data_IF_385814548182
#
_entry.id   IF_385814548182
#
_cell.length_a   1.000
_cell.length_b   1.000
_cell.length_c   1.000
_cell.angle_alpha   90.00
_cell.angle_beta   90.00
_cell.angle_gamma   90.00
#
_symmetry.space_group_name_H-M   'P 1'
#
loop_
_entity.id
_entity.type
_entity.pdbx_description
1 polymer ?
#
# COMPACT_ATOMS: atom_id res chain seq x y z
N UNK A 1 11.78 -10.03 16.11
CA UNK A 1 11.99 -9.38 15.22
C UNK A 1 10.73 -9.09 14.70
N UNK A 2 10.93 -7.28 14.70
CA UNK A 2 10.26 -6.75 13.07
C UNK A 2 11.93 -6.73 12.49
N UNK A 3 11.59 -8.10 11.73
CA UNK A 3 13.44 -7.92 10.98
C UNK A 3 12.70 -7.78 9.26
N UNK A 4 11.61 -7.79 9.01
CA UNK A 4 11.33 -7.31 7.45
C UNK A 4 11.25 -6.06 7.34
N UNK A 5 11.63 -5.36 7.82
CA UNK A 5 12.02 -3.86 7.17
C UNK A 5 12.94 -3.04 7.14
N UNK A 6 14.48 -3.57 8.05
CA UNK A 6 15.50 -2.67 8.49
C UNK A 6 16.41 -3.45 7.85
N UNK A 7 16.82 -4.39 6.60
CA UNK A 7 17.71 -4.79 6.16
C UNK A 7 17.75 -5.09 4.73
N UNK A 8 17.40 -4.20 4.16
CA UNK A 8 17.57 -4.44 2.56
C UNK A 8 17.52 -3.32 1.62
N UNK A 9 17.92 -2.83 0.74
CA UNK A 9 18.07 -1.40 -0.19
C UNK A 9 16.87 -1.23 -0.88
N UNK A 10 16.22 -1.59 0.02
CA UNK A 10 14.08 -1.93 -0.60
C UNK A 10 13.49 -0.47 -0.07
N UNK A 11 12.65 -0.08 -1.18
CA UNK A 11 11.67 1.30 -1.50
C UNK A 11 10.49 0.48 -1.47
N UNK A 12 9.69 0.89 0.23
CA UNK A 12 7.91 0.06 -0.17
C UNK A 12 7.08 1.46 -0.56
N UNK A 13 6.91 0.62 -1.39
CA UNK A 13 5.49 1.50 -2.23
C UNK A 13 4.00 0.63 -2.28
N UNK A 14 3.23 1.39 -1.36
CA UNK A 14 1.45 1.14 -1.21
C UNK A 14 0.78 2.08 -2.25
N UNK A 15 0.98 1.97 -3.78
CA UNK A 15 0.00 2.86 -4.79
C UNK A 15 -1.63 2.77 -3.89
N UNK A 16 -1.74 3.17 -3.17
CA UNK A 16 -2.95 3.27 -2.81
C UNK A 16 -3.85 4.14 -3.68
N UNK A 17 -4.52 4.21 -4.64
CA UNK A 17 -5.69 4.90 -4.51
C UNK A 17 -6.67 4.97 -3.20
N UNK A 18 -6.79 5.71 -2.52
CA UNK A 18 -7.31 6.04 -0.97
C UNK A 18 -7.71 7.35 -0.77
N UNK A 19 -9.02 7.97 -1.36
CA UNK A 19 -9.43 9.14 -0.55
C UNK A 19 -9.96 8.74 0.75
N UNK A 20 -8.98 9.19 1.76
CA UNK A 20 -9.99 9.54 3.07
C UNK A 20 -11.01 10.71 3.01
N UNK A 21 -12.49 10.32 2.86
CA UNK A 21 -13.43 10.54 4.24
C UNK A 21 -14.36 9.43 4.28
N UNK A 22 -14.39 9.37 6.03
CA UNK A 22 -15.78 8.42 6.03
C UNK A 22 -16.57 9.33 5.78
N UNK A 23 -17.14 8.32 4.46
CA UNK A 23 -18.48 8.26 4.13
C UNK A 23 -19.40 7.08 4.16
N UNK A 24 -20.43 6.60 4.13
CA UNK A 24 -20.84 5.39 3.84
C UNK A 24 -20.91 5.04 3.04
N UNK A 25 -20.43 3.61 2.63
CA UNK A 25 -20.71 2.19 1.43
C UNK A 25 -22.16 3.58 0.41
N UNK A 26 -21.52 3.86 -0.60
CA UNK A 26 -22.46 4.33 -1.67
C UNK A 26 -23.10 2.80 -2.61
N UNK A 27 -24.23 3.39 -2.41
CA UNK A 27 -24.91 2.11 -2.75
C UNK A 27 -25.39 2.39 -4.23
N UNK A 28 -25.94 2.16 -5.31
CA UNK A 28 -24.96 0.37 -5.79
C UNK A 28 -24.02 0.58 -5.83
N UNK A 29 -23.26 -0.87 -5.86
CA UNK A 29 -22.23 -1.17 -6.74
C UNK A 29 -22.65 -1.34 -8.29
N UNK A 30 -22.04 -0.37 -9.10
CA UNK A 30 -22.48 -0.67 -10.83
C UNK A 30 -21.64 -2.04 -11.23
N UNK A 31 -23.01 -3.12 -11.54
CA UNK A 31 -22.37 -3.80 -11.89
C UNK A 31 -21.58 -4.11 -13.07
N UNK A 32 -20.62 -4.59 -12.79
CA UNK A 32 -19.54 -4.71 -13.88
C UNK A 32 -20.09 -5.59 -15.03
N UNK A 33 -20.26 -4.49 -16.22
CA UNK A 33 -21.03 -5.44 -17.23
C UNK A 33 -19.54 -6.65 -17.67
N UNK A 34 -20.05 -7.45 -17.53
CA UNK A 34 -19.30 -9.12 -17.53
C UNK A 34 -18.18 -8.72 -17.75
N UNK A 35 -17.26 -7.81 -17.02
CA UNK A 35 -15.69 -8.57 -16.69
C UNK A 35 -15.47 -9.95 -16.71
N UNK A 36 -14.98 -10.71 -18.02
CA UNK A 36 -14.60 -11.83 -17.57
C UNK A 36 -13.71 -12.31 -16.89
N UNK A 37 -14.41 -13.27 -15.94
CA UNK A 37 -12.87 -13.71 -14.98
C UNK A 37 -11.90 -12.87 -14.49
N UNK A 38 -10.91 -13.23 -16.35
CA UNK A 38 -9.48 -12.91 -16.53
C UNK A 38 -9.00 -12.20 -16.91
N UNK A 39 -9.99 -10.88 -17.21
CA UNK A 39 -9.30 -9.60 -18.07
C UNK A 39 -9.41 -8.43 -16.92
N UNK A 40 -8.53 -7.60 -17.06
CA UNK A 40 -8.32 -6.86 -16.27
C UNK A 40 -9.30 -5.65 -16.82
N UNK A 41 -9.64 -4.09 -15.88
CA UNK A 41 -10.35 -3.29 -16.79
C UNK A 41 -9.22 -2.27 -17.89
N UNK A 42 -9.67 -1.99 -19.03
CA UNK A 42 -8.87 -1.66 -20.29
C UNK A 42 -8.05 -0.72 -19.72
N UNK A 43 -7.94 0.08 -18.77
CA UNK A 43 -6.81 0.73 -18.05
C UNK A 43 -5.56 0.34 -16.95
N UNK A 44 -5.85 -0.93 -16.62
CA UNK A 44 -5.03 -2.00 -15.88
C UNK A 44 -4.14 -2.58 -15.88
N UNK A 45 -3.33 -3.10 -15.77
CA UNK A 45 -2.25 -3.36 -16.29
C UNK A 45 -1.55 -4.71 -14.86
N UNK A 46 -1.15 -5.74 -15.00
CA UNK A 46 0.09 -6.10 -14.13
C UNK A 46 1.23 -5.56 -14.55
N UNK A 47 1.80 -5.12 -13.45
CA UNK A 47 3.17 -4.28 -13.10
C UNK A 47 4.80 -5.54 -13.45
N UNK A 48 4.35 -6.49 -13.63
CA UNK A 48 5.16 -7.33 -13.67
C UNK A 48 5.36 -8.01 -15.01
N UNK A 49 4.21 -7.25 -16.39
CA UNK A 49 4.20 -7.32 -17.69
C UNK A 49 4.84 -5.69 -18.05
N UNK A 50 4.69 -4.79 -17.54
CA UNK A 50 5.42 -3.59 -17.70
C UNK A 50 7.16 -3.38 -17.41
N UNK A 51 7.56 -3.86 -15.99
CA UNK A 51 8.91 -4.48 -15.93
C UNK A 51 8.58 -5.00 -15.16
N UNK A 52 9.40 -6.26 -15.34
CA UNK A 52 9.90 -7.36 -14.16
C UNK A 52 10.82 -7.32 -13.44
N UNK A 53 11.19 -6.22 -13.38
CA UNK A 53 12.45 -5.86 -12.25
C UNK A 53 12.41 -5.55 -11.24
N UNK A 54 10.81 -5.04 -11.01
CA UNK A 54 10.18 -4.28 -9.93
C UNK A 54 9.56 -5.68 -9.11
N UNK A 55 10.44 -5.39 -7.71
CA UNK A 55 9.67 -6.96 -7.29
C UNK A 55 8.53 -6.44 -6.49
N UNK A 56 8.23 -7.58 -6.29
CA UNK A 56 6.16 -7.91 -5.85
C UNK A 56 6.22 -8.46 -4.72
N UNK A 57 6.29 -7.55 -3.48
CA UNK A 57 5.74 -8.53 -2.00
C UNK A 57 4.33 -8.27 -1.53
N UNK A 58 3.96 -8.94 -2.19
CA UNK A 58 2.53 -8.50 -1.77
C UNK A 58 1.76 -9.36 -0.74
N UNK A 59 1.81 -8.07 0.38
CA UNK A 59 1.40 -8.60 1.73
C UNK A 59 0.01 -9.11 2.40
N UNK A 60 -0.96 -9.12 0.99
CA UNK A 60 -2.18 -9.27 1.70
C UNK A 60 -2.63 -10.39 0.68
N UNK A 61 -1.79 -11.60 -0.12
CA UNK A 61 -1.80 -12.40 -0.74
C UNK A 61 -1.13 -13.59 0.49
N UNK A 62 -0.61 -12.96 1.42
CA UNK A 62 0.06 -14.50 2.55
C UNK A 62 -0.93 -14.36 3.66
N UNK A 63 -0.78 -14.97 4.39
CA UNK A 63 -1.63 -15.29 5.64
C UNK A 63 -0.66 -14.10 6.79
N UNK A 64 0.78 -14.32 6.10
CA UNK A 64 1.58 -13.23 6.97
C UNK A 64 1.56 -11.80 7.24
N UNK A 65 0.25 -11.15 7.60
CA UNK A 65 0.18 -9.97 7.38
C UNK A 65 -0.72 -9.35 8.61
N UNK A 66 -0.71 -8.08 8.76
CA UNK A 66 -1.39 -7.82 9.88
C UNK A 66 -2.90 -8.18 10.63
N UNK A 67 -3.35 -8.59 9.81
CA UNK A 67 -5.02 -9.56 9.95
C UNK A 67 -4.29 -10.97 10.11
N UNK A 68 -3.58 -11.80 9.88
CA UNK A 68 -3.39 -13.61 10.26
C UNK A 68 -4.06 -14.05 9.38
N UNK A 69 -4.51 -13.67 8.32
CA UNK A 69 -5.08 -14.25 7.13
C UNK A 69 -4.83 -13.20 5.59
N UNK A 70 -5.08 -14.25 4.56
CA UNK A 70 -5.14 -13.68 3.26
C UNK A 70 -6.72 -12.96 2.99
N UNK A 71 -6.76 -11.70 2.71
CA UNK A 71 -7.34 -10.80 2.32
C UNK A 71 -7.83 -10.87 0.81
N UNK A 72 -9.39 -10.65 1.49
CA UNK A 72 -10.50 -10.83 0.27
C UNK A 72 -10.21 -10.19 -0.83
N UNK A 73 -10.27 -10.74 -2.13
CA UNK A 73 -9.82 -10.02 -3.36
C UNK A 73 -8.32 -10.37 -4.01
N UNK A 74 -7.12 -10.87 -2.45
CA UNK A 74 -6.30 -10.80 -3.21
C UNK A 74 -5.83 -12.47 -3.62
N UNK A 75 -6.42 -12.76 -4.58
CA UNK A 75 -6.02 -14.36 -5.06
C UNK A 75 -5.12 -14.56 -6.15
N UNK A 76 -3.69 -13.95 -6.21
CA UNK A 76 -2.73 -13.97 -6.56
C UNK A 76 -1.64 -12.95 -6.07
N UNK A 77 -0.17 -13.40 -5.93
CA UNK A 77 0.67 -12.51 -5.58
C UNK A 77 1.40 -11.07 -5.99
N UNK A 78 0.38 -10.41 -7.34
CA UNK A 78 0.72 -9.84 -8.04
C UNK A 78 -0.05 -8.19 -8.16
N UNK A 79 0.63 -7.19 -8.34
CA UNK A 79 0.40 -5.76 -7.94
C UNK A 79 0.18 -5.59 -9.35
N UNK A 80 -0.96 -4.77 -9.01
CA UNK A 80 -1.98 -4.50 -10.61
C UNK A 80 -2.33 -2.85 -10.27
N UNK A 81 -2.07 -2.19 -11.65
CA UNK A 81 -1.51 -0.24 -11.43
C UNK A 81 -2.48 -0.13 -13.02
N UNK A 82 -3.12 1.60 -12.73
CA UNK A 82 -3.34 1.99 -13.90
C UNK A 82 -2.25 1.90 -14.68
N UNK A 83 -2.40 1.80 -16.15
CA UNK A 83 -1.49 1.85 -17.17
C UNK A 83 0.05 3.25 -16.94
N UNK A 84 -0.58 4.10 -16.56
CA UNK A 84 0.19 5.33 -16.46
C UNK A 84 0.94 5.14 -14.96
N UNK A 85 0.16 4.80 -14.12
CA UNK A 85 1.01 4.81 -12.89
C UNK A 85 1.75 3.35 -13.06
N UNK A 86 1.79 2.17 -13.50
CA UNK A 86 2.78 1.05 -14.05
C UNK A 86 3.79 1.92 -14.90
N UNK A 87 3.86 2.85 -15.96
CA UNK A 87 4.52 3.18 -16.82
C UNK A 87 5.99 4.59 -15.83
N UNK A 88 5.03 5.11 -15.21
CA UNK A 88 5.71 5.88 -14.35
C UNK A 88 6.52 5.39 -13.30
N UNK A 89 6.18 4.55 -12.89
CA UNK A 89 7.20 3.22 -12.14
C UNK A 89 8.46 2.62 -12.68
N UNK A 90 7.96 2.19 -13.82
CA UNK A 90 9.15 2.06 -14.44
C UNK A 90 10.34 3.10 -15.16
N UNK A 91 9.56 4.25 -14.93
CA UNK A 91 10.58 5.17 -15.27
C UNK A 91 11.22 5.16 -13.73
N UNK A 92 10.70 5.26 -12.78
CA UNK A 92 11.57 6.04 -11.37
C UNK A 92 12.84 4.77 -11.37
N UNK A 93 11.83 3.23 -11.46
CA UNK A 93 12.81 1.93 -11.42
C UNK A 93 14.23 1.94 -12.22
N UNK A 94 13.92 2.45 -13.13
CA UNK A 94 15.30 3.04 -14.54
C UNK A 94 16.52 3.62 -13.65
N UNK A 95 15.83 4.66 -12.80
CA UNK A 95 16.59 5.79 -12.22
C UNK A 95 17.12 4.77 -11.10
N UNK A 96 16.54 4.21 -10.15
CA UNK A 96 16.73 4.10 -8.94
C UNK A 96 17.95 2.90 -9.14
N UNK A 97 17.96 2.38 -10.36
CA UNK A 97 19.27 1.05 -10.68
C UNK A 97 20.64 1.79 -11.04
N UNK A 98 20.46 3.24 -11.60
CA UNK A 98 21.74 3.91 -11.70
C UNK A 98 22.75 3.42 -10.23
N UNK A 99 21.98 3.99 -9.43
CA UNK A 99 22.39 3.83 -7.70
C UNK A 99 22.55 2.82 -6.92
N UNK A 100 22.17 1.88 -7.77
CA UNK A 100 21.89 0.34 -7.08
C UNK A 100 20.80 0.05 -6.17
N UNK A 101 19.77 0.61 -6.21
CA UNK A 101 18.58 0.23 -5.65
C UNK A 101 17.32 -0.10 -6.86
N UNK A 102 16.21 -0.28 -5.91
CA UNK A 102 14.98 -1.17 -6.61
C UNK A 102 13.89 -0.79 -5.78
N UNK A 103 12.94 -0.76 -6.89
CA UNK A 103 11.38 -0.57 -6.07
C UNK A 103 11.19 -2.15 -5.33
N UNK A 104 10.61 -2.33 -4.52
CA UNK A 104 9.20 -3.01 -4.02
C UNK A 104 7.79 -2.95 -3.55
N UNK A 105 7.09 -2.76 -4.27
CA UNK A 105 5.56 -2.98 -4.17
C UNK A 105 5.07 -3.77 -2.96
N UNK A 106 4.49 -3.81 -2.11
CA UNK A 106 3.71 -4.38 -0.78
C UNK A 106 2.13 -4.35 -0.89
N UNK A 107 1.76 -3.00 -1.92
CA UNK A 107 0.44 -3.21 -2.51
C UNK A 107 0.46 -2.28 -3.39
N UNK A 108 -0.85 -2.33 -4.35
CA UNK A 108 -0.98 -1.46 -5.42
C UNK A 108 -2.71 -1.35 -5.58
N UNK A 109 -3.77 -1.89 -6.73
CA UNK A 109 -4.86 -2.20 -6.42
C UNK A 109 -5.24 -2.56 -5.36
N UNK A 110 -6.11 -2.18 -5.03
CA UNK A 110 -6.89 -2.85 -3.55
C UNK A 110 -8.26 -3.12 -3.74
N UNK A 111 -8.98 -4.24 -4.15
CA UNK A 111 -10.41 -4.40 -4.24
C UNK A 111 -11.55 -3.93 -3.07
N UNK A 112 -12.26 -3.59 -3.64
CA UNK A 112 -12.99 -2.64 -2.52
C UNK A 112 -13.63 -3.54 -1.25
N UNK A 113 -13.79 -5.02 -1.71
CA UNK A 113 -14.38 -6.04 -0.63
C UNK A 113 -13.09 -5.87 0.01
N UNK A 114 -11.64 -5.67 -0.03
CA UNK A 114 -10.43 -6.39 1.07
C UNK A 114 -10.64 -4.79 2.03
N UNK A 115 -11.06 -3.89 0.98
CA UNK A 115 -10.97 -2.64 2.53
C UNK A 115 -12.36 -2.52 3.30
N UNK A 116 -13.75 -3.21 3.10
CA UNK A 116 -14.58 -3.00 3.38
C UNK A 116 -14.19 -4.42 4.63
N UNK A 117 -13.35 -5.99 4.54
CA UNK A 117 -12.85 -6.52 5.32
C UNK A 117 -11.66 -6.01 6.36
N UNK A 118 -10.93 -4.80 6.08
CA UNK A 118 -10.04 -4.14 7.25
C UNK A 118 -10.90 -3.30 7.73
N UNK A 119 -11.95 -2.89 7.47
CA UNK A 119 -12.86 -1.66 8.47
C UNK A 119 -13.69 -2.96 9.22
N UNK A 120 -13.70 -4.23 8.87
CA UNK A 120 -14.98 -5.14 9.60
C UNK A 120 -14.12 -5.92 10.51
N UNK A 121 -12.51 -6.53 10.41
CA UNK A 121 -11.79 -6.69 11.26
C UNK A 121 -11.30 -5.43 12.20
N UNK A 122 -10.76 -3.99 11.87
CA UNK A 122 -10.35 -3.26 12.78
C UNK A 122 -11.51 -2.66 13.20
N UNK A 123 -12.82 -2.61 13.58
CA UNK A 123 -13.94 -2.72 14.43
C UNK A 123 -14.21 -3.86 15.56
N UNK A 124 -13.58 -4.93 15.19
CA UNK A 124 -13.27 -6.03 16.17
C UNK A 124 -12.01 -6.18 17.01
N UNK A 125 -12.12 -5.39 18.03
CA UNK A 125 -11.11 -5.02 19.40
C UNK A 125 -10.58 -6.48 19.92
N UNK A 126 -11.86 -8.01 19.87
CA UNK A 126 -11.07 -8.63 20.82
C UNK A 126 -10.17 -9.53 19.66
N UNK A 127 -10.17 -9.37 18.73
CA UNK A 127 -9.19 -10.25 17.18
C UNK A 127 -7.77 -9.69 17.60
N UNK A 128 -7.10 -10.14 18.38
CA UNK A 128 -5.62 -9.84 18.74
C UNK A 128 -4.66 -11.04 18.06
N UNK A 129 -4.46 -11.22 17.34
CA UNK A 129 -3.77 -12.60 16.96
C UNK A 129 -2.26 -12.57 16.67
N UNK A 130 -2.17 -11.36 16.00
CA UNK A 130 -1.42 -10.81 15.46
C UNK A 130 -0.43 -9.75 15.93
N UNK A 131 -1.05 -9.21 16.63
CA UNK A 131 -0.85 -8.24 17.72
C UNK A 131 0.27 -7.95 18.24
N UNK A 132 1.25 -9.08 19.24
CA UNK A 132 2.26 -9.74 19.25
C UNK A 132 3.35 -9.31 18.12
N UNK A 133 3.56 -9.84 17.40
CA UNK A 133 3.80 -9.92 15.98
C UNK A 133 3.80 -8.76 15.19
N UNK A 134 2.80 -7.94 14.95
CA UNK A 134 2.75 -6.80 14.04
C UNK A 134 2.28 -5.22 14.34
N UNK A 135 2.12 -5.50 15.79
CA UNK A 135 2.35 -4.21 16.61
C UNK A 135 2.11 -3.98 17.97
N UNK A 136 3.42 -5.26 18.68
CA UNK A 136 2.99 -5.45 19.91
C UNK A 136 2.69 -4.11 20.99
N UNK A 137 3.01 -2.84 20.50
CA UNK A 137 3.21 -1.64 21.87
C UNK A 137 2.30 -0.24 21.27
N UNK A 138 0.86 -0.90 20.42
CA UNK A 138 0.22 -0.22 20.33
C UNK A 138 -1.51 -0.82 20.33
N UNK A 139 -2.45 -0.56 21.14
CA UNK A 139 -3.89 -1.16 20.96
C UNK A 139 -4.17 -1.10 19.73
N UNK A 140 -5.30 -2.09 19.01
CA UNK A 140 -6.07 -2.28 18.14
C UNK A 140 -7.19 -0.89 18.12
N UNK A 141 -7.68 -1.00 19.48
CA UNK A 141 -8.36 0.85 19.47
C UNK A 141 -7.92 1.78 19.12
N UNK A 142 -6.66 2.25 19.86
CA UNK A 142 -5.67 3.34 18.90
C UNK A 142 -5.11 3.27 17.71
N UNK A 143 -5.02 2.56 17.36
CA UNK A 143 -4.87 1.87 15.74
C UNK A 143 -5.99 2.15 14.77
N UNK A 144 -7.20 2.32 15.33
CA UNK A 144 -8.29 2.20 14.71
C UNK A 144 -9.23 3.35 14.61
N UNK A 145 -9.00 3.79 16.41
CA UNK A 145 -10.05 5.40 16.42
C UNK A 145 -8.62 6.20 16.67
N UNK A 146 -7.53 6.37 16.45
CA UNK A 146 -6.54 7.16 16.71
C UNK A 146 -6.46 7.42 14.55
N UNK A 147 -6.33 6.26 14.50
CA UNK A 147 -6.47 6.47 12.51
C UNK A 147 -6.84 7.67 12.13
N UNK A 148 -8.11 8.18 12.49
CA UNK A 148 -8.98 9.11 12.05
C UNK A 148 -8.70 10.22 12.77
N UNK A 149 -8.91 10.30 13.73
CA UNK A 149 -8.26 11.40 15.02
C UNK A 149 -7.12 11.47 15.46
N UNK A 150 -6.34 12.50 14.75
CA UNK A 150 -5.18 13.33 15.61
C UNK A 150 -3.92 12.51 15.61
N UNK A 151 -3.18 13.01 14.50
CA UNK A 151 -1.49 12.75 14.94
C UNK A 151 -1.30 11.44 14.98
N UNK A 152 -1.39 10.51 13.97
CA UNK A 152 -0.99 9.42 13.32
C UNK A 152 0.42 9.28 12.96
N UNK A 153 1.75 9.32 13.89
CA UNK A 153 3.08 9.21 13.10
C UNK A 153 3.63 8.22 12.73
N UNK A 154 3.10 7.73 11.43
CA UNK A 154 3.17 6.76 11.10
C UNK A 154 3.98 6.66 9.78
N UNK A 155 4.23 8.08 9.79
CA UNK A 155 5.88 8.50 8.36
C UNK A 155 7.08 7.95 9.31
N UNK A 156 7.24 7.01 10.30
CA UNK A 156 8.39 6.66 11.10
C UNK A 156 8.41 4.99 10.91
N UNK A 157 7.19 4.48 10.75
CA UNK A 157 6.98 2.52 10.93
C UNK A 157 7.74 2.20 12.30
N UNK A 158 7.39 3.46 13.38
CA UNK A 158 7.53 2.92 14.42
C UNK A 158 6.66 3.62 15.56
N UNK A 159 5.98 2.89 16.26
CA UNK A 159 4.72 3.26 17.41
C UNK A 159 5.02 3.57 18.49
N UNK A 160 6.12 4.83 19.03
CA UNK A 160 6.72 4.76 20.00
C UNK A 160 7.09 6.83 20.08
N UNK A 161 6.66 7.06 20.53
CA UNK A 161 7.05 9.08 20.88
C UNK A 161 8.53 8.82 20.43
N UNK A 162 8.80 9.63 19.93
CA UNK A 162 10.50 10.31 19.33
C UNK A 162 10.47 9.45 17.98
N UNK A 163 10.10 10.00 16.98
CA UNK A 163 10.46 9.21 15.68
C UNK A 163 12.01 9.75 15.14
N UNK A 164 12.21 10.65 15.09
CA UNK A 164 13.73 11.54 14.68
C UNK A 164 14.52 10.63 15.34
N UNK A 165 14.45 10.63 16.32
CA UNK A 165 15.94 10.02 16.72
C UNK A 165 15.79 8.25 17.07
N UNK A 166 15.09 7.78 16.56
CA UNK A 166 14.81 5.94 16.36
C UNK A 166 14.78 5.53 15.26
N UNK A 167 14.99 6.27 14.16
CA UNK A 167 15.76 5.86 12.96
C UNK A 167 17.01 5.98 12.14
N UNK A 168 17.44 5.22 12.27
CA UNK A 168 19.12 5.26 11.65
C UNK A 168 18.94 6.80 10.87
N UNK A 169 20.11 7.89 10.57
CA UNK A 169 19.86 8.90 9.71
C UNK A 169 19.72 8.18 7.93
N UNK A 170 20.40 6.57 7.77
CA UNK A 170 20.76 6.48 6.65
C UNK A 170 19.35 5.81 6.03
N UNK A 171 18.34 5.77 6.86
CA UNK A 171 17.13 4.79 6.36
C UNK A 171 16.30 6.87 6.08
N UNK A 172 16.56 7.78 6.90
CA UNK A 172 16.06 8.97 6.60
C UNK A 172 16.27 9.16 5.41
N UNK A 173 17.90 9.27 5.25
CA UNK A 173 18.31 9.82 3.88
C UNK A 173 17.64 8.72 2.22
N UNK A 174 17.09 7.66 2.79
CA UNK A 174 16.89 6.71 2.12
C UNK A 174 15.13 6.67 1.19
N UNK A 175 14.15 7.61 2.60
CA UNK A 175 12.56 7.64 2.68
C UNK A 175 12.79 9.55 1.69
N UNK A 176 13.76 10.04 2.17
CA UNK A 176 14.22 11.45 1.19
C UNK A 176 14.53 11.30 -0.44
N UNK A 177 15.10 10.08 -0.62
CA UNK A 177 15.39 10.09 -1.75
C UNK A 177 14.39 9.73 -2.72
N UNK A 178 13.87 8.19 -1.86
CA UNK A 178 12.19 7.71 -2.39
C UNK A 178 11.43 8.75 -2.65
N UNK A 179 10.77 10.07 -1.56
CA UNK A 179 10.15 10.76 -2.47
C UNK A 179 10.12 11.51 -3.18
N UNK A 180 11.68 12.31 -3.37
CA UNK A 180 11.65 12.68 -4.45
C UNK A 180 11.48 12.31 -5.53
N UNK A 181 11.78 11.30 -5.92
CA UNK A 181 11.91 10.67 -6.74
C UNK A 181 10.96 10.13 -7.42
N UNK A 182 9.80 9.80 -6.56
CA UNK A 182 8.41 9.72 -6.91
C UNK A 182 7.99 11.02 -7.61
N UNK A 183 7.97 11.90 -6.17
CA UNK A 183 7.61 13.17 -6.74
C UNK A 183 7.62 13.99 -7.47
N UNK A 184 8.88 14.09 -8.42
CA UNK A 184 9.24 14.50 -9.54
C UNK A 184 8.67 13.66 -10.64
N UNK A 185 8.80 12.28 -10.46
CA UNK A 185 8.15 11.48 -11.22
C UNK A 185 6.39 11.23 -11.51
N UNK A 186 5.87 11.92 -10.77
CA UNK A 186 4.38 12.68 -10.72
C UNK A 186 3.60 11.78 -9.78
N UNK A 187 4.06 11.58 -8.73
CA UNK A 187 3.58 10.96 -7.22
C UNK A 187 3.31 11.70 -6.19
N UNK A 188 2.09 12.03 -5.41
CA UNK A 188 1.87 12.76 -4.70
C UNK A 188 2.30 11.40 -3.11
N UNK A 189 3.17 12.22 -2.37
CA UNK A 189 3.21 11.26 -0.82
C UNK A 189 2.26 11.33 -0.06
N UNK A 190 1.57 10.42 0.55
CA UNK A 190 0.75 10.95 1.85
C UNK A 190 1.53 11.23 3.18
N UNK A 191 1.20 11.91 3.76
CA UNK A 191 2.18 13.31 4.87
C UNK A 191 2.19 12.28 5.81
N UNK A 192 1.06 10.88 6.37
CA UNK A 192 1.08 10.21 7.35
C UNK A 192 2.06 8.84 7.00
N UNK A 193 2.17 8.14 6.06
CA UNK A 193 2.69 7.44 5.82
C UNK A 193 3.64 7.10 4.58
N UNK A 194 4.79 6.84 4.90
CA UNK A 194 5.99 7.11 3.93
C UNK A 194 5.88 6.71 2.82
N UNK A 195 5.67 5.43 2.96
CA UNK A 195 5.85 4.68 1.83
C UNK A 195 4.14 4.99 1.19
N UNK A 196 3.37 5.52 0.79
CA UNK A 196 2.23 5.48 0.53
C UNK A 196 2.18 6.85 -0.62
N UNK A 197 2.42 6.32 -1.77
CA UNK A 197 2.17 7.15 -2.94
C UNK A 197 1.01 7.22 -4.04
N UNK A 198 0.35 8.30 -4.32
CA UNK A 198 -0.66 8.05 -5.22
C UNK A 198 -0.27 8.91 -6.71
N UNK A 199 -0.67 8.51 -7.76
CA UNK A 199 -0.34 9.26 -8.99
C UNK A 199 -1.02 10.31 -9.15
N UNK A 200 -0.03 11.69 -8.91
CA UNK A 200 -1.13 12.84 -9.23
C UNK A 200 -2.64 13.11 -10.28
N UNK A 201 -1.94 12.78 -11.34
CA UNK A 201 -2.79 12.76 -12.74
C UNK A 201 -3.42 11.38 -12.61
N UNK A 202 -3.79 10.63 -11.81
CA UNK A 202 -4.86 9.56 -12.13
C UNK A 202 -6.02 9.25 -12.72
N UNK A 203 -6.64 8.31 -13.19
CA UNK A 203 -7.92 8.41 -14.18
C UNK A 203 -8.46 8.12 -13.75
N UNK A 204 -8.92 7.80 -12.20
CA UNK A 204 -9.60 7.03 -11.60
C UNK A 204 -9.93 7.85 -10.08
N UNK A 205 -9.79 8.87 -9.78
CA UNK A 205 -9.82 9.76 -8.47
C UNK A 205 -10.85 8.93 -7.51
N UNK A 206 -12.31 9.07 -8.38
CA UNK A 206 -13.40 8.97 -7.60
C UNK A 206 -14.20 7.43 -7.51
N UNK A 207 -13.18 6.39 -8.33
CA UNK A 207 -14.27 5.51 -8.95
C UNK A 207 -13.14 4.24 -7.93
N UNK A 208 -14.62 3.23 -7.20
CA UNK A 208 -14.19 2.68 -6.64
C UNK A 208 -13.94 1.03 -7.57
N UNK A 209 -13.23 0.18 -7.60
CA UNK A 209 -13.40 -1.39 -8.27
C UNK A 209 -12.94 -2.48 -7.57
N UNK A 210 -13.61 -3.28 -7.88
CA UNK A 210 -13.94 -5.01 -6.55
C UNK A 210 -13.55 -5.99 -7.71
N UNK A 211 -12.78 -5.89 -8.56
CA UNK A 211 -12.29 -6.91 -9.08
C UNK A 211 -11.49 -8.01 -8.45
N UNK A 212 -11.13 -9.11 -8.31
CA UNK A 212 -9.87 -9.93 -7.93
C UNK A 212 -8.54 -9.84 -8.31
N UNK A 213 -7.64 -9.59 -8.17
CA UNK A 213 -6.39 -10.08 -8.32
C UNK A 213 -6.10 -11.38 -8.54
N UNK A 214 -6.10 -11.82 -9.72
CA UNK A 214 -5.64 -12.84 -10.23
C UNK A 214 -4.26 -13.49 -10.92
#
# INVERSE_FOLDING_TARGET
MWKCLFYSAVFILSVGVYICHASPIPDPLIPLKELHPNLLPEDFVYLKDIDPTIMQNMIYYNKENFVGSRILGYKAPWAILTKSAAVALKKIQAELKKDGYSLIIYDAYRPAKASAYFQKWGKNFADQKMKEHFYPYISKKEIFNGYLAKKSMHSCGISSHNCSNLIEPKFVKRRQYLREIMERNGFQAYSKEWWHYTLKNEPYKNKFFDFDIL
#
